data_IF_241404329400
#
_entry.id   IF_241404329400
#
_cell.length_a   1.000
_cell.length_b   1.000
_cell.length_c   1.000
_cell.angle_alpha   90.00
_cell.angle_beta   90.00
_cell.angle_gamma   90.00
#
_symmetry.space_group_name_H-M   'P 1'
#
loop_
_entity.id
_entity.type
_entity.pdbx_description
1 polymer ?
#
# COMPACT_ATOMS: atom_id res chain seq x y z
N UNK A 1 7.10 2.68 1.19
CA UNK A 1 7.02 1.85 0.49
C UNK A 1 6.62 0.41 1.44
N UNK A 2 7.53 -0.14 2.57
CA UNK A 2 7.08 -1.25 3.22
C UNK A 2 5.85 -1.37 4.14
N UNK A 3 5.72 0.18 4.09
CA UNK A 3 4.50 0.47 4.97
C UNK A 3 2.94 1.05 4.76
N UNK A 4 3.40 1.02 3.05
CA UNK A 4 1.62 1.13 2.37
C UNK A 4 1.13 0.00 1.87
N UNK A 5 2.11 -1.33 1.99
CA UNK A 5 1.86 -2.24 1.74
C UNK A 5 1.58 -3.56 3.04
N UNK A 6 2.23 -2.86 3.87
CA UNK A 6 2.27 -3.98 5.03
C UNK A 6 0.84 -4.29 5.85
N UNK A 7 -0.15 -3.47 6.02
CA UNK A 7 -1.56 -4.10 6.19
C UNK A 7 -1.73 -5.33 5.18
N UNK A 8 -1.84 -5.31 3.80
CA UNK A 8 -1.92 -6.81 3.68
C UNK A 8 -1.23 -7.98 4.18
N UNK A 9 0.01 -8.03 4.76
CA UNK A 9 0.15 -9.12 5.92
C UNK A 9 -0.54 -9.92 6.29
N UNK A 10 -1.87 -9.53 6.83
CA UNK A 10 -2.84 -9.91 7.66
C UNK A 10 -3.51 -11.13 6.54
N UNK A 11 -3.69 -10.37 5.61
CA UNK A 11 -4.14 -11.56 4.53
C UNK A 11 -3.18 -13.06 3.97
N UNK A 12 -1.71 -12.80 4.81
CA UNK A 12 -0.73 -14.04 4.62
C UNK A 12 -1.72 -15.08 5.42
N UNK A 13 -2.61 -15.00 6.26
CA UNK A 13 -3.79 -15.82 6.88
C UNK A 13 -4.30 -17.16 5.55
N UNK A 14 -3.98 -16.48 4.61
CA UNK A 14 -4.53 -17.23 3.43
C UNK A 14 -3.85 -18.85 3.39
N UNK A 15 -2.32 -18.80 3.53
CA UNK A 15 -1.33 -19.49 3.86
C UNK A 15 -1.46 -20.43 5.41
N UNK A 16 -2.82 -20.38 5.68
CA UNK A 16 -2.85 -21.78 6.96
C UNK A 16 -4.43 -21.91 6.81
N UNK A 17 -5.50 -21.34 6.38
CA UNK A 17 -6.69 -21.55 5.73
C UNK A 17 -7.60 -20.87 5.30
N UNK A 18 -8.38 -20.68 4.40
CA UNK A 18 -8.69 -19.48 3.66
C UNK A 18 -10.02 -18.87 4.93
N UNK A 19 -10.48 -19.83 5.86
CA UNK A 19 -11.03 -19.40 7.07
C UNK A 19 -9.99 -17.94 7.97
N UNK A 20 -9.01 -18.33 8.11
CA UNK A 20 -7.97 -17.53 8.65
C UNK A 20 -7.38 -16.85 7.49
N UNK A 21 -7.77 -16.25 6.72
CA UNK A 21 -8.13 -15.38 5.63
C UNK A 21 -8.95 -13.87 5.63
N UNK A 22 -9.92 -14.73 5.97
CA UNK A 22 -11.31 -14.00 6.15
C UNK A 22 -11.31 -13.51 7.34
N UNK A 23 -11.26 -13.99 8.46
CA UNK A 23 -11.08 -13.59 9.62
C UNK A 23 -10.15 -12.95 10.29
N UNK A 24 -9.38 -13.09 9.72
CA UNK A 24 -8.08 -11.95 10.06
C UNK A 24 -7.76 -10.87 9.09
N UNK A 25 -7.85 -10.98 7.69
CA UNK A 25 -7.76 -9.72 6.28
C UNK A 25 -8.96 -8.73 6.86
N UNK A 26 -8.52 -7.31 6.98
CA UNK A 26 -9.33 -6.58 6.97
C UNK A 26 -9.31 -5.77 8.67
N UNK A 27 -8.41 -6.77 9.46
CA UNK A 27 -9.30 -7.05 10.88
C UNK A 27 -7.44 -6.43 11.71
N UNK A 28 -6.42 -7.46 11.46
CA UNK A 28 -5.73 -7.57 12.15
C UNK A 28 -4.57 -5.77 12.02
N UNK A 29 -4.12 -5.62 10.97
CA UNK A 29 -3.14 -4.70 10.11
C UNK A 29 -4.04 -3.57 9.57
N UNK A 30 -5.72 -3.81 9.28
CA UNK A 30 -6.30 -2.49 8.65
C UNK A 30 -7.11 -1.91 9.38
N UNK A 31 -5.95 -1.33 10.39
CA UNK A 31 -6.77 -0.16 11.75
C UNK A 31 -6.32 0.58 12.19
N UNK A 32 -6.75 1.91 12.83
CA UNK A 32 -5.70 3.03 13.57
C UNK A 32 -4.83 2.04 14.14
N UNK A 33 -4.64 1.79 15.69
CA UNK A 33 -3.44 1.24 16.32
C UNK A 33 -2.48 0.64 15.63
N UNK A 34 -2.63 -0.03 14.50
CA UNK A 34 -1.64 -0.88 13.85
C UNK A 34 -1.05 0.14 12.65
N UNK A 35 -1.64 0.93 12.26
CA UNK A 35 -1.19 2.20 11.34
C UNK A 35 -0.25 3.57 12.49
N UNK A 36 -0.62 3.10 13.24
CA UNK A 36 -0.14 4.48 14.04
C UNK A 36 1.29 3.70 14.91
N UNK A 37 1.19 2.33 15.29
CA UNK A 37 2.63 1.97 15.95
C UNK A 37 3.46 1.55 14.81
N UNK A 38 2.74 1.44 13.30
CA UNK A 38 3.61 1.16 12.37
C UNK A 38 4.32 2.37 11.73
N UNK A 39 3.74 3.22 11.86
CA UNK A 39 4.32 4.57 11.70
C UNK A 39 5.41 5.43 12.38
N UNK A 40 5.05 4.98 13.47
CA UNK A 40 5.44 5.19 14.59
C UNK A 40 6.99 4.91 14.65
N UNK A 41 6.97 3.24 14.86
CA UNK A 41 8.40 2.59 14.55
C UNK A 41 9.02 2.60 13.23
N UNK A 42 8.79 2.66 12.18
CA UNK A 42 9.28 3.09 11.22
C UNK A 42 9.39 4.45 10.90
N UNK A 43 9.31 5.89 11.21
CA UNK A 43 9.66 6.80 11.34
C UNK A 43 11.15 7.21 12.78
N UNK A 44 10.84 5.90 13.52
CA UNK A 44 11.86 6.11 14.57
C UNK A 44 13.58 6.07 13.72
N UNK A 45 13.64 5.08 12.68
CA UNK A 45 14.57 4.72 11.94
C UNK A 45 14.86 6.07 10.54
N UNK A 46 14.75 7.13 10.70
CA UNK A 46 14.09 7.72 9.95
C UNK A 46 15.03 9.33 10.52
N UNK A 47 15.83 9.93 10.11
CA UNK A 47 16.60 11.10 10.00
C UNK A 47 15.41 12.07 10.47
N UNK A 48 14.42 12.58 9.99
CA UNK A 48 12.99 13.17 9.95
C UNK A 48 12.18 12.72 10.57
N UNK A 49 12.27 11.66 11.82
CA UNK A 49 11.40 11.61 12.32
C UNK A 49 9.93 11.67 12.38
N UNK A 50 9.22 13.13 12.53
CA UNK A 50 7.93 13.33 12.40
C UNK A 50 7.73 13.86 11.08
N UNK A 51 8.57 14.13 10.57
CA UNK A 51 8.03 14.62 9.33
C UNK A 51 7.33 12.84 8.32
N UNK A 52 8.14 11.96 9.02
CA UNK A 52 8.65 10.60 8.23
C UNK A 52 7.39 10.18 8.99
N UNK A 53 6.72 9.80 10.37
CA UNK A 53 5.37 9.38 10.93
C UNK A 53 3.94 10.19 10.37
N UNK A 54 4.20 11.60 9.66
CA UNK A 54 3.03 11.68 9.32
C UNK A 54 2.60 11.55 7.85
N UNK A 55 4.04 10.82 7.00
CA UNK A 55 4.12 10.40 5.22
C UNK A 55 3.83 8.45 5.33
N UNK A 56 4.05 8.48 6.71
CA UNK A 56 3.80 7.22 6.25
C UNK A 56 2.29 6.77 7.10
N UNK A 57 2.09 7.70 8.23
CA UNK A 57 0.36 7.57 8.23
C UNK A 57 -0.26 7.66 7.62
N UNK A 58 0.14 8.79 6.24
CA UNK A 58 -1.09 9.13 5.34
C UNK A 58 -0.67 7.51 4.06
N UNK A 59 0.15 7.48 3.97
CA UNK A 59 0.62 6.20 3.05
C UNK A 59 -0.66 5.17 3.44
N UNK A 60 -0.56 5.00 5.35
CA UNK A 60 -1.45 3.87 5.27
C UNK A 60 -2.69 4.00 5.30
N UNK A 61 -3.41 5.81 5.61
CA UNK A 61 -4.40 5.73 5.10
C UNK A 61 -5.06 5.49 3.86
N UNK A 62 -4.17 5.85 3.00
CA UNK A 62 -4.43 5.78 1.18
C UNK A 62 -4.52 4.29 1.15
N UNK A 63 -3.90 3.65 1.86
CA UNK A 63 -4.09 1.99 1.68
C UNK A 63 -5.39 2.06 2.10
N UNK A 64 -5.84 1.49 3.25
CA UNK A 64 -7.00 1.84 3.78
C UNK A 64 -8.49 2.43 3.16
N UNK A 65 -8.20 3.81 2.31
CA UNK A 65 -9.37 4.25 1.58
C UNK A 65 -9.47 3.71 0.45
N UNK A 66 -8.28 2.83 -0.29
CA UNK A 66 -8.47 2.13 -1.18
C UNK A 66 -8.92 0.92 -1.20
N UNK A 67 -8.93 0.09 -0.37
CA UNK A 67 -9.88 -0.87 0.49
C UNK A 67 -11.20 -0.61 0.76
N UNK A 68 -11.35 0.42 1.40
CA UNK A 68 -12.67 1.02 1.98
C UNK A 68 -13.57 1.38 0.38
N UNK A 69 -12.95 1.79 -0.60
CA UNK A 69 -13.16 1.98 -2.00
C UNK A 69 -13.83 0.75 -2.96
N UNK A 70 -12.51 -0.66 -2.75
CA UNK A 70 -12.48 -1.36 -3.75
C UNK A 70 -12.01 -2.90 -3.50
N UNK A 71 -12.50 -3.01 -2.39
CA UNK A 71 -12.22 -4.21 -2.09
C UNK A 71 -13.44 -4.80 -2.11
N UNK A 72 -14.90 -4.77 -2.23
CA UNK A 72 -15.90 -5.24 -2.89
C UNK A 72 -16.92 -4.47 -1.58
N UNK A 73 -18.21 -5.01 -1.92
CA UNK A 73 -19.10 -4.85 -0.95
C UNK A 73 -19.00 -6.00 0.05
N UNK A 74 -19.29 -5.27 1.51
CA UNK A 74 -19.23 -6.86 2.61
C UNK A 74 -17.70 -6.91 2.99
N UNK A 75 -16.53 -6.45 2.46
CA UNK A 75 -15.28 -6.30 3.02
C UNK A 75 -15.27 -4.78 3.71
N UNK A 76 -15.66 -4.83 5.16
CA UNK A 76 -15.07 -3.86 5.98
C UNK A 76 -14.29 -3.86 6.55
N UNK A 77 -13.69 -2.96 7.17
CA UNK A 77 -12.67 -2.71 7.81
C UNK A 77 -13.45 -2.10 9.60
N UNK A 78 -12.03 -2.74 10.26
CA UNK A 78 -12.86 -2.77 12.07
C UNK A 78 -11.38 -1.64 12.35
N UNK A 79 -12.04 -0.98 11.81
CA UNK A 79 -10.87 0.48 12.20
C UNK A 79 -10.24 0.95 13.38
N UNK A 80 -11.38 0.69 14.68
CA UNK A 80 -10.48 1.21 16.20
C UNK A 80 -10.21 -0.57 16.53
N UNK A 81 -10.03 -1.67 16.12
CA UNK A 81 -9.57 -2.71 16.74
C UNK A 81 -8.70 -2.93 17.14
N UNK A 82 -7.88 -3.40 18.28
CA UNK A 82 -8.73 -4.20 19.15
C UNK A 82 -10.11 -3.48 20.31
N UNK A 83 -9.50 -2.16 20.15
CA UNK A 83 -10.25 -0.92 21.27
C UNK A 83 -11.90 -1.39 20.89
N UNK A 84 -12.23 -1.44 20.02
CA UNK A 84 -13.80 -1.24 19.46
C UNK A 84 -13.88 -1.76 18.41
N UNK A 85 -15.36 -2.00 18.08
CA UNK A 85 -16.05 -3.55 16.75
C UNK A 85 -16.28 -2.08 15.90
N UNK A 86 -16.48 -0.72 15.94
CA UNK A 86 -16.74 -0.24 14.68
C UNK A 86 -16.20 -0.83 13.82
N UNK A 87 -16.99 -0.78 12.39
CA UNK A 87 -17.29 -1.48 11.10
C UNK A 87 -17.04 -0.52 10.31
N UNK A 88 -16.12 -0.04 9.72
CA UNK A 88 -16.29 1.01 8.72
C UNK A 88 -16.49 0.58 7.42
N UNK A 89 -17.98 0.13 6.76
CA UNK A 89 -18.52 -0.67 5.39
C UNK A 89 -19.11 0.46 4.41
N UNK A 90 -18.64 -0.29 3.48
CA UNK A 90 -18.86 0.60 2.55
C UNK A 90 -20.14 -0.86 1.29
N UNK A 91 -21.40 -0.43 1.30
CA UNK A 91 -22.14 -0.89 0.63
C UNK A 91 -21.77 -0.61 -1.07
N UNK A 92 -21.61 0.37 -1.18
CA UNK A 92 -20.92 0.55 -2.60
C UNK A 92 -19.86 0.59 -3.24
N UNK A 93 -18.61 0.00 -2.34
CA UNK A 93 -17.81 -0.53 -2.87
C UNK A 93 -17.52 -1.25 -4.09
N UNK A 94 -16.72 -0.50 -5.31
CA UNK A 94 -17.11 -1.59 -6.56
C UNK A 94 -15.79 -2.83 -6.07
N UNK A 95 -16.47 -3.90 -7.37
CA UNK A 95 -15.53 -5.12 -7.10
C UNK A 95 -14.07 -5.08 -7.18
N UNK A 96 -13.35 -6.08 -6.73
CA UNK A 96 -11.43 -5.69 -6.55
C UNK A 96 -11.35 -6.29 -8.03
N UNK A 97 -11.81 -6.63 -8.88
CA UNK A 97 -11.64 -6.28 -10.77
C UNK A 97 -12.46 -5.50 -11.21
N UNK A 98 -12.76 -4.41 -10.69
CA UNK A 98 -12.90 -3.26 -11.35
C UNK A 98 -12.49 -2.70 -12.72
N UNK A 99 -13.11 -1.97 -13.22
CA UNK A 99 -12.54 -0.74 -13.89
C UNK A 99 -11.60 0.54 -13.49
N UNK A 100 -12.24 0.74 -12.13
CA UNK A 100 -12.15 1.78 -11.16
C UNK A 100 -10.55 1.16 -10.18
N UNK A 101 -10.66 0.07 -10.26
CA UNK A 101 -9.08 -0.54 -9.52
C UNK A 101 -8.17 -0.23 -10.85
N UNK A 102 -8.42 -0.50 -11.42
CA UNK A 102 -7.38 -1.25 -13.04
C UNK A 102 -6.96 0.67 -13.11
N UNK A 103 -8.00 1.84 -13.17
CA UNK A 103 -7.63 3.05 -13.53
C UNK A 103 -6.36 3.69 -12.53
N UNK A 104 -6.41 3.30 -11.34
CA UNK A 104 -6.12 3.55 -10.08
C UNK A 104 -4.40 2.55 -10.12
N UNK A 105 -4.50 1.61 -10.34
CA UNK A 105 -3.31 0.89 -10.52
C UNK A 105 -2.79 1.05 -11.62
N UNK A 106 -3.18 1.85 -12.79
CA UNK A 106 -2.42 2.07 -13.98
C UNK A 106 -1.85 3.84 -14.06
N UNK A 107 -2.01 4.74 -13.40
CA UNK A 107 -2.13 5.43 -12.54
C UNK A 107 -1.23 5.74 -11.81
N UNK A 108 -1.14 4.47 -10.54
CA UNK A 108 0.02 4.49 -9.98
C UNK A 108 1.24 3.92 -10.75
N UNK A 109 1.16 2.53 -11.61
CA UNK A 109 2.46 2.40 -12.14
C UNK A 109 2.95 3.59 -13.55
N UNK A 110 1.87 4.56 -14.00
CA UNK A 110 2.58 5.64 -14.54
C UNK A 110 3.15 6.17 -14.04
N UNK A 111 3.20 6.88 -12.56
CA UNK A 111 3.82 7.68 -11.73
C UNK A 111 5.00 7.23 -11.31
N UNK A 112 4.89 5.81 -11.24
CA UNK A 112 6.18 5.20 -10.67
C UNK A 112 7.71 5.07 -11.73
N UNK A 113 6.77 4.63 -13.06
CA UNK A 113 7.37 4.49 -14.31
C UNK A 113 7.88 6.37 -14.61
N UNK A 114 7.49 7.45 -14.20
CA UNK A 114 7.82 8.43 -14.26
C UNK A 114 8.75 9.08 -13.42
N UNK A 115 8.71 8.84 -12.08
CA UNK A 115 10.13 8.76 -11.12
C UNK A 115 11.02 8.02 -11.47
N UNK A 116 11.20 6.54 -12.05
CA UNK A 116 12.16 6.10 -12.67
C UNK A 116 12.82 7.11 -13.59
N UNK A 117 12.50 7.37 -14.51
CA UNK A 117 12.70 8.11 -15.33
C UNK A 117 13.14 9.75 -15.03
N UNK A 118 12.76 10.20 -13.88
CA UNK A 118 13.17 11.81 -13.40
C UNK A 118 14.09 11.90 -13.04
N UNK A 119 13.79 10.75 -11.80
CA UNK A 119 14.61 11.12 -10.43
C UNK A 119 15.90 9.71 -10.35
N UNK A 120 15.73 8.57 -11.26
CA UNK A 120 16.40 7.43 -11.42
C UNK A 120 16.59 6.31 -10.14
N UNK A 121 14.76 6.28 -9.53
CA UNK A 121 14.67 5.54 -8.33
C UNK A 121 13.48 4.99 -9.16
N UNK A 122 13.49 3.48 -8.52
CA UNK A 122 11.70 2.83 -8.31
C UNK A 122 11.89 2.19 -7.08
N UNK A 123 10.57 1.26 -6.55
CA UNK A 123 10.75 0.38 -5.36
C UNK A 123 11.74 -0.44 -5.40
N UNK A 124 11.85 -0.67 -6.34
CA UNK A 124 12.78 -2.01 -5.74
C UNK A 124 14.18 -1.69 -5.69
N UNK A 125 14.27 -0.19 -5.24
CA UNK A 125 16.01 0.38 -5.11
C UNK A 125 16.17 -0.28 -3.34
N UNK A 126 15.30 -0.49 -2.62
CA UNK A 126 14.80 -0.94 -1.28
C UNK A 126 15.06 -2.31 -1.26
N UNK A 127 15.41 -3.01 -1.71
CA UNK A 127 15.32 -4.52 -2.04
C UNK A 127 15.80 -5.17 -2.95
N UNK A 128 16.01 -4.67 -4.29
CA UNK A 128 17.69 -5.11 -5.08
C UNK A 128 18.14 -3.81 -5.79
N UNK A 129 18.88 -2.70 -5.24
CA UNK A 129 19.71 -1.88 -5.94
C UNK A 129 20.21 -2.22 -7.14
N UNK A 130 20.55 -2.84 -7.45
CA UNK A 130 21.56 -3.45 -8.63
C UNK A 130 19.77 -4.01 -9.68
N UNK A 131 19.18 -3.90 -9.28
CA UNK A 131 18.39 -4.97 -10.21
C UNK A 131 17.54 -3.50 -10.87
N UNK A 132 16.98 -2.55 -9.54
CA UNK A 132 16.38 -1.21 -9.72
C UNK A 132 17.72 -0.23 -11.15
N UNK A 133 18.96 -0.15 -10.68
CA UNK A 133 19.61 0.57 -11.67
C UNK A 133 19.88 -0.13 -13.23
N UNK A 134 19.42 -1.36 -13.74
CA UNK A 134 19.55 -2.06 -14.87
C UNK A 134 18.28 -1.74 -14.98
N UNK A 135 16.59 -1.53 -14.40
CA UNK A 135 15.73 -1.49 -14.99
C UNK A 135 15.69 0.21 -15.50
N UNK A 136 15.77 1.04 -14.69
CA UNK A 136 15.93 2.30 -14.72
C UNK A 136 16.95 2.74 -16.27
N UNK A 137 18.05 2.46 -16.09
CA UNK A 137 18.99 2.56 -16.88
C UNK A 137 17.97 2.19 -18.19
N UNK A 138 17.63 1.08 -18.71
CA UNK A 138 17.29 0.61 -19.57
C UNK A 138 15.53 1.67 -20.31
N UNK A 139 14.71 1.73 -19.09
CA UNK A 139 13.73 3.13 -19.09
C UNK A 139 14.35 4.14 -20.06
N UNK A 140 15.64 4.51 -19.49
CA UNK A 140 15.67 6.26 -19.38
C UNK A 140 16.45 5.77 -20.79
N UNK A 141 17.13 4.67 -21.75
CA UNK A 141 17.60 4.36 -22.81
C UNK A 141 16.32 4.79 -23.99
N UNK A 142 14.99 3.87 -23.52
CA UNK A 142 14.13 4.24 -24.11
C UNK A 142 13.60 5.56 -24.09
N UNK A 143 13.55 6.05 -23.34
CA UNK A 143 12.93 7.14 -23.33
C UNK A 143 13.82 8.83 -24.38
N UNK A 144 15.32 8.39 -24.04
CA UNK A 144 16.11 9.11 -24.95
C UNK A 144 15.78 8.57 -26.17
N UNK A 145 15.85 7.84 -26.68
CA UNK A 145 15.54 7.36 -27.98
C UNK A 145 14.07 8.30 -29.08
N UNK A 146 13.61 8.56 -28.15
CA UNK A 146 11.79 9.19 -28.90
C UNK A 146 11.95 10.60 -28.75
N UNK A 147 13.38 11.05 -28.85
CA UNK A 147 13.63 12.51 -29.04
C UNK A 147 14.20 12.60 -30.09
#
# INVERSE_FOLDING_TARGET
MVVSVAPDLDGLGIFYSEQAYFNWHHVIAHNLPFALLLSAGCAAFSSHRWKAFWVYLLLMHLHLLMDFLGSGPGWGIFYFWPFGRWLANNPYAWPFYSWQNLCFASIFLLWVLAIAIYDGRTPLEAIMPSLDQKFVTGLRRMAIWRR
#
